data_IF_650762930739
#
_entry.id   IF_650762930739
#
_cell.length_a   1.000
_cell.length_b   1.000
_cell.length_c   1.000
_cell.angle_alpha   90.00
_cell.angle_beta   90.00
_cell.angle_gamma   90.00
#
_symmetry.space_group_name_H-M   'P 1'
#
loop_
_entity.id
_entity.type
_entity.pdbx_description
1 polymer ?
#
# COMPACT_ATOMS: atom_id res chain seq x y z
N UNK A 1 3.27 3.20 18.72
CA UNK A 1 2.31 3.96 17.92
C UNK A 1 2.70 4.86 16.37
N UNK A 2 3.51 5.55 16.34
CA UNK A 2 4.02 6.06 15.17
C UNK A 2 4.43 5.22 14.33
N UNK A 3 5.19 4.07 14.17
CA UNK A 3 5.90 3.47 12.92
C UNK A 3 4.30 2.61 12.79
N UNK A 4 3.48 2.30 13.29
CA UNK A 4 2.04 1.79 12.42
C UNK A 4 1.59 2.60 11.95
N UNK A 5 1.48 4.07 12.41
CA UNK A 5 0.37 5.05 11.30
C UNK A 5 1.21 5.55 10.27
N UNK A 6 2.73 5.66 10.40
CA UNK A 6 3.61 5.83 9.12
C UNK A 6 3.88 4.69 8.28
N UNK A 7 3.33 3.68 8.40
CA UNK A 7 3.47 2.22 7.44
C UNK A 7 1.73 2.02 7.18
N UNK A 8 1.10 2.44 7.56
CA UNK A 8 -0.38 3.19 6.98
C UNK A 8 -0.48 4.11 6.24
N UNK A 9 0.16 5.08 6.51
CA UNK A 9 0.16 6.41 5.98
C UNK A 9 0.93 6.13 4.58
N UNK A 10 2.15 5.54 4.44
CA UNK A 10 2.80 5.07 3.68
C UNK A 10 2.26 4.59 2.12
N UNK A 11 1.83 3.41 2.80
CA UNK A 11 1.09 2.19 2.32
C UNK A 11 -0.13 2.87 1.78
N UNK A 12 -1.11 3.68 2.06
CA UNK A 12 -2.09 4.41 1.48
C UNK A 12 -1.90 5.30 0.72
N UNK A 13 -0.75 6.17 1.22
CA UNK A 13 -0.38 7.12 -0.26
C UNK A 13 0.27 6.37 -1.83
N UNK A 14 0.78 5.09 -1.24
CA UNK A 14 1.73 4.14 -2.19
C UNK A 14 0.31 3.66 -3.23
N UNK A 15 -0.86 3.46 -2.26
CA UNK A 15 -1.83 2.95 -3.26
C UNK A 15 -2.71 3.65 -3.91
N UNK A 16 -3.04 4.93 -3.14
CA UNK A 16 -3.61 5.85 -4.53
C UNK A 16 -3.12 6.54 -5.45
N UNK A 17 -1.93 6.61 -5.24
CA UNK A 17 -0.93 6.97 -6.43
C UNK A 17 -0.89 5.67 -7.51
N UNK A 18 -0.83 4.45 -6.71
CA UNK A 18 -0.73 3.19 -7.63
C UNK A 18 -2.09 3.16 -8.98
N UNK A 19 -2.99 3.26 -8.00
CA UNK A 19 -4.25 3.19 -8.63
C UNK A 19 -4.77 4.25 -9.84
N UNK A 20 -4.09 5.68 -9.19
CA UNK A 20 -4.55 6.70 -10.06
C UNK A 20 -3.51 6.20 -11.27
N UNK A 21 -2.42 6.36 -11.23
CA UNK A 21 -2.07 5.82 -12.53
C UNK A 21 -2.84 4.49 -13.17
N UNK A 22 -2.88 3.97 -12.50
CA UNK A 22 -4.10 2.47 -13.41
C UNK A 22 -4.79 3.26 -13.97
N UNK A 23 -5.28 4.07 -13.55
CA UNK A 23 -7.24 4.86 -14.03
C UNK A 23 -6.46 5.41 -15.16
N UNK A 24 -5.29 6.23 -14.78
CA UNK A 24 -5.13 7.56 -15.91
C UNK A 24 -4.58 7.41 -17.05
N UNK A 25 -3.77 6.35 -17.08
CA UNK A 25 -3.03 5.14 -18.31
C UNK A 25 -3.81 4.02 -19.15
N UNK A 26 -3.61 3.94 -20.02
CA UNK A 26 -3.77 2.72 -20.77
C UNK A 26 -3.48 1.66 -20.66
N UNK A 27 -4.68 0.44 -20.10
CA UNK A 27 -4.51 -0.84 -19.60
C UNK A 27 -3.52 -1.11 -20.14
N UNK A 28 -2.46 -2.10 -19.43
CA UNK A 28 -1.11 -2.76 -20.76
C UNK A 28 -0.08 -2.26 -20.88
N UNK A 29 -0.08 -0.75 -20.80
CA UNK A 29 0.78 0.03 -21.02
C UNK A 29 1.57 -0.09 -19.96
N UNK A 30 3.36 -0.01 -20.07
CA UNK A 30 4.49 0.12 -19.14
C UNK A 30 4.02 0.86 -17.76
N UNK A 31 3.37 2.05 -18.07
CA UNK A 31 3.35 2.88 -16.74
C UNK A 31 1.90 2.21 -16.06
N UNK A 32 1.13 1.60 -16.85
CA UNK A 32 0.24 1.47 -16.12
C UNK A 32 0.54 0.19 -15.23
N UNK A 33 1.59 -0.76 -15.77
CA UNK A 33 2.24 -1.91 -14.68
C UNK A 33 3.05 -1.55 -13.59
N UNK A 34 3.82 -0.24 -13.94
CA UNK A 34 4.14 0.69 -12.58
C UNK A 34 2.90 1.01 -11.36
N UNK A 35 2.24 1.22 -12.17
CA UNK A 35 0.73 1.92 -11.30
C UNK A 35 0.41 0.17 -10.53
N UNK A 36 0.08 -0.71 -11.28
CA UNK A 36 -0.38 -1.79 -10.49
C UNK A 36 0.80 -2.40 -9.39
N UNK A 37 2.60 -2.60 -9.82
CA UNK A 37 3.33 -2.87 -8.93
C UNK A 37 3.42 -1.69 -7.85
N UNK A 38 3.10 -0.60 -7.71
CA UNK A 38 2.78 0.40 -6.84
C UNK A 38 1.87 0.11 -5.72
N UNK A 39 0.47 -0.35 -6.31
CA UNK A 39 -0.47 -0.42 -5.66
C UNK A 39 -0.72 -1.90 -4.86
N UNK A 40 0.40 -3.15 -5.86
CA UNK A 40 0.93 -3.89 -4.63
C UNK A 40 1.72 -4.20 -3.60
N UNK A 41 2.70 -2.99 -3.63
CA UNK A 41 3.71 -2.49 -2.55
C UNK A 41 3.06 -2.01 -1.30
N UNK A 42 1.81 -0.94 -1.98
CA UNK A 42 1.12 -0.39 -0.56
C UNK A 42 0.44 -1.33 0.08
N UNK A 43 -0.67 -2.25 -0.71
CA UNK A 43 -1.32 -3.47 -0.11
C UNK A 43 -0.26 -3.65 1.06
N UNK A 44 1.12 -4.75 0.41
CA UNK A 44 1.76 -5.03 1.64
C UNK A 44 2.72 -4.08 2.52
N UNK A 45 2.40 -3.04 2.49
CA UNK A 45 3.14 -2.46 3.16
C UNK A 45 1.97 -2.50 4.44
N UNK A 46 0.51 -1.74 4.05
CA UNK A 46 -0.44 -1.70 5.19
C UNK A 46 -0.60 -3.48 5.86
N UNK A 47 -0.59 -4.39 4.96
CA UNK A 47 -1.06 -5.82 5.67
C UNK A 47 0.35 -5.84 6.67
N UNK A 48 1.60 -5.81 6.61
CA UNK A 48 2.71 -5.59 7.12
C UNK A 48 2.23 -5.00 8.33
N UNK A 49 1.96 -3.73 8.70
CA UNK A 49 1.34 -3.09 9.30
C UNK A 49 0.49 -3.34 10.23
N UNK A 50 -0.72 -3.90 9.78
CA UNK A 50 -1.49 -4.50 10.52
C UNK A 50 -1.05 -5.77 11.16
N UNK A 51 -0.63 -6.61 10.48
CA UNK A 51 0.61 -7.88 11.20
C UNK A 51 1.18 -7.89 12.17
N UNK A 52 1.88 -6.85 11.90
CA UNK A 52 3.05 -6.10 13.13
C UNK A 52 2.65 -5.90 14.56
N UNK A 53 0.88 -4.79 14.36
CA UNK A 53 0.37 -4.32 15.37
C UNK A 53 -0.09 -5.59 16.39
N UNK A 54 -1.11 -6.46 15.24
CA UNK A 54 -1.41 -8.03 15.91
C UNK A 54 -0.86 -8.72 16.53
N UNK A 55 0.24 -8.78 15.80
CA UNK A 55 1.55 -9.73 16.63
C UNK A 55 2.15 -8.92 18.20
N UNK A 56 2.04 -7.23 18.01
CA UNK A 56 2.59 -6.80 19.11
C UNK A 56 1.07 -6.91 20.15
N UNK A 57 0.20 -7.00 20.05
CA UNK A 57 -1.29 -6.80 20.74
C UNK A 57 -2.19 -7.98 20.61
N UNK A 58 -1.78 -9.14 21.23
CA UNK A 58 -2.64 -10.59 20.97
C UNK A 58 -3.68 -10.63 22.00
N UNK A 59 -4.40 -9.39 22.81
CA UNK A 59 -5.35 -9.87 23.81
C UNK A 59 -6.05 -8.06 23.58
N UNK A 60 -5.98 -7.44 22.70
CA UNK A 60 -6.41 -5.80 23.12
C UNK A 60 -7.92 -6.37 22.48
#
# INVERSE_FOLDING_TARGET
>A
MERFVTLIVAGGLCLLAGLWLAELVALGSPPWLAGAALALCGTGAILAGIRRELAVSPFA
#
